data_IF_926190734937
#
_entry.id   IF_926190734937
#
_cell.length_a   1.000
_cell.length_b   1.000
_cell.length_c   1.000
_cell.angle_alpha   90.00
_cell.angle_beta   90.00
_cell.angle_gamma   90.00
#
_symmetry.space_group_name_H-M   'P 1'
#
loop_
_entity.id
_entity.type
_entity.pdbx_description
1 polymer ?
#
# COMPACT_ATOMS: atom_id res chain seq x y z
N UNK A 1 -5.95 -42.93 19.45
CA UNK A 1 -5.51 -42.32 20.63
C UNK A 1 -4.63 -40.50 19.61
N UNK A 2 -4.75 -40.60 18.80
CA UNK A 2 -4.33 -39.23 17.69
C UNK A 2 -5.76 -38.36 17.62
N UNK A 3 -7.19 -39.22 17.67
CA UNK A 3 -8.20 -38.30 17.66
C UNK A 3 -8.50 -37.10 18.38
N UNK A 4 -8.32 -37.08 20.00
CA UNK A 4 -8.78 -36.81 21.25
C UNK A 4 -8.02 -35.75 21.58
N UNK A 5 -5.99 -36.28 20.80
CA UNK A 5 -4.92 -35.10 21.12
C UNK A 5 -5.24 -33.63 20.30
N UNK A 6 -5.97 -34.09 18.78
CA UNK A 6 -5.99 -33.00 17.59
C UNK A 6 -7.77 -32.78 17.92
N UNK A 7 -8.54 -32.98 18.71
CA UNK A 7 -9.64 -32.08 19.02
C UNK A 7 -9.06 -31.55 20.13
N UNK A 8 -8.40 -31.55 21.10
CA UNK A 8 -8.09 -30.35 22.03
C UNK A 8 -7.07 -29.46 21.49
N UNK A 9 -6.04 -29.78 20.43
CA UNK A 9 -5.43 -28.65 19.71
C UNK A 9 -5.87 -27.74 19.09
N UNK A 10 -7.68 -28.33 18.50
CA UNK A 10 -8.47 -27.32 17.76
C UNK A 10 -9.73 -26.90 18.46
N UNK A 11 -9.81 -27.50 19.76
CA UNK A 11 -10.93 -26.57 20.34
C UNK A 11 -11.02 -25.00 20.21
N UNK A 12 -11.97 -24.36 19.99
CA UNK A 12 -12.54 -22.75 19.91
C UNK A 12 -11.75 -22.19 18.73
N UNK A 13 -11.70 -22.96 17.51
CA UNK A 13 -10.85 -22.88 16.49
C UNK A 13 -11.68 -21.87 15.84
N UNK A 14 -11.22 -20.51 14.96
CA UNK A 14 -12.62 -19.73 14.90
C UNK A 14 -13.48 -18.61 15.42
N UNK A 15 -13.38 -19.46 16.32
CA UNK A 15 -14.50 -18.77 16.88
C UNK A 15 -13.82 -17.78 18.20
N UNK A 16 -12.61 -17.13 18.80
CA UNK A 16 -12.28 -15.95 19.03
C UNK A 16 -11.27 -15.32 17.74
N UNK A 17 -11.01 -13.98 18.28
CA UNK A 17 -10.55 -13.05 17.71
C UNK A 17 -10.69 -11.70 17.64
N UNK A 18 -10.75 -10.88 16.54
CA UNK A 18 -11.43 -9.41 16.47
C UNK A 18 -11.25 -9.56 14.54
N UNK A 19 -12.06 -8.15 14.68
CA UNK A 19 -12.01 -8.16 12.53
C UNK A 19 -10.73 -8.26 11.94
N UNK A 20 -9.96 -7.81 12.68
CA UNK A 20 -8.47 -8.38 11.96
C UNK A 20 -8.11 -9.47 11.74
N UNK A 21 -7.95 -10.10 12.30
CA UNK A 21 -7.74 -11.54 12.55
C UNK A 21 -8.46 -12.60 13.63
N UNK A 22 -8.62 -13.54 12.79
CA UNK A 22 -8.66 -15.01 13.67
C UNK A 22 -7.96 -15.25 14.50
N UNK A 23 -7.96 -15.39 16.45
CA UNK A 23 -6.74 -16.07 16.55
C UNK A 23 -7.63 -16.41 18.51
N UNK A 24 -6.93 -17.62 18.79
CA UNK A 24 -7.24 -18.09 20.36
C UNK A 24 -6.09 -17.50 21.07
N UNK A 25 -5.27 -16.48 20.67
CA UNK A 25 -5.44 -15.57 21.97
C UNK A 25 -4.97 -13.72 22.13
N UNK A 26 -4.73 -13.15 22.93
CA UNK A 26 -4.76 -11.79 23.15
C UNK A 26 -2.99 -11.68 23.29
N UNK A 27 -2.73 -10.35 23.11
CA UNK A 27 -1.46 -9.84 23.20
C UNK A 27 -1.42 -8.76 24.49
N UNK A 28 -0.41 -9.20 25.37
CA UNK A 28 -0.25 -8.10 26.31
C UNK A 28 0.92 -6.98 25.15
N UNK A 29 0.15 -5.94 25.45
CA UNK A 29 1.19 -4.90 24.76
C UNK A 29 2.25 -3.83 25.81
N UNK A 30 3.14 -4.11 25.37
CA UNK A 30 4.95 -3.65 25.70
C UNK A 30 4.87 -2.23 26.36
N UNK A 31 4.17 -1.42 25.64
CA UNK A 31 4.23 0.15 25.48
C UNK A 31 3.84 0.45 26.91
N UNK A 32 2.20 -0.09 27.06
CA UNK A 32 1.35 -0.04 27.88
C UNK A 32 0.42 -0.82 29.06
N UNK A 33 1.19 -2.09 28.69
CA UNK A 33 0.95 -3.21 29.62
C UNK A 33 -0.61 -3.70 29.46
N UNK A 34 -1.35 -2.90 28.88
CA UNK A 34 -2.74 -3.28 28.27
C UNK A 34 -2.77 -4.51 27.35
N UNK A 35 -4.09 -5.39 27.46
CA UNK A 35 -4.24 -6.83 26.86
C UNK A 35 -5.06 -6.05 25.50
N UNK A 36 -4.53 -6.73 24.89
CA UNK A 36 -5.35 -6.20 23.37
C UNK A 36 -5.50 -7.96 22.64
N UNK A 37 -6.96 -7.79 21.54
CA UNK A 37 -6.94 -8.86 20.75
C UNK A 37 -6.41 -9.00 18.98
N UNK A 38 -5.51 -8.05 19.06
CA UNK A 38 -4.16 -7.97 17.85
C UNK A 38 -3.95 -6.59 18.36
N UNK A 39 -2.42 -6.16 17.35
CA UNK A 39 -1.98 -5.05 17.15
C UNK A 39 -2.63 -4.00 16.96
N UNK A 40 -3.13 -4.11 15.77
CA UNK A 40 -4.53 -3.32 15.01
C UNK A 40 -5.90 -2.80 16.06
N UNK A 41 -6.12 -3.75 16.77
CA UNK A 41 -6.98 -3.30 17.79
C UNK A 41 -6.48 -2.51 18.69
N UNK A 42 -5.24 -2.70 19.28
CA UNK A 42 -4.18 -1.29 20.01
C UNK A 42 -4.32 -0.64 19.57
N UNK A 43 -3.50 -0.55 18.08
CA UNK A 43 -3.14 1.30 17.73
C UNK A 43 -4.41 1.78 17.27
N UNK A 44 -5.87 1.00 16.92
CA UNK A 44 -6.79 1.83 16.71
C UNK A 44 -7.47 2.46 17.97
N UNK A 45 -7.51 1.85 19.07
CA UNK A 45 -7.75 3.00 20.72
C UNK A 45 -6.89 3.78 20.76
N UNK A 46 -5.20 3.41 21.07
CA UNK A 46 -4.31 4.55 21.23
C UNK A 46 -4.52 5.65 20.05
N UNK A 47 -4.77 5.55 18.87
CA UNK A 47 -4.93 6.23 17.92
C UNK A 47 -6.18 7.70 18.44
N UNK A 48 -7.35 6.91 19.12
CA UNK A 48 -8.61 7.46 19.23
C UNK A 48 -7.86 8.36 20.72
N UNK A 49 -6.95 8.23 21.75
CA UNK A 49 -6.74 8.95 22.86
C UNK A 49 -6.57 10.53 22.43
N UNK A 50 -7.58 10.91 23.63
CA UNK A 50 -8.36 12.22 23.64
C UNK A 50 -6.73 12.79 23.71
N UNK A 51 -5.56 11.94 25.05
CA UNK A 51 -4.49 12.36 25.16
C UNK A 51 -3.20 12.52 24.41
N UNK A 52 -2.80 13.56 23.21
CA UNK A 52 -1.91 13.09 22.55
C UNK A 52 -0.26 12.53 22.94
N UNK A 53 -0.40 12.18 24.45
CA UNK A 53 1.01 11.33 24.94
C UNK A 53 0.55 9.74 25.16
N UNK A 54 -0.91 9.36 25.19
CA UNK A 54 -1.53 8.25 24.84
C UNK A 54 -1.37 7.76 23.51
N UNK A 55 -0.80 8.30 22.46
CA UNK A 55 -0.86 8.36 21.33
C UNK A 55 0.25 7.45 20.89
N UNK A 56 0.44 6.12 20.49
CA UNK A 56 1.31 5.52 19.84
C UNK A 56 1.08 3.98 19.47
N UNK A 57 2.07 3.62 18.15
CA UNK A 57 1.10 2.04 17.70
C UNK A 57 2.26 0.98 18.65
N UNK A 58 2.31 0.10 18.80
CA UNK A 58 2.23 -1.20 18.90
C UNK A 58 3.62 -1.91 18.10
N UNK A 59 4.74 -1.79 18.66
CA UNK A 59 6.14 -2.54 17.90
C UNK A 59 5.67 -4.20 17.84
N UNK A 60 5.23 -4.97 16.85
CA UNK A 60 4.86 -6.12 17.20
C UNK A 60 6.15 -6.64 17.06
N UNK A 61 7.29 -6.82 17.03
CA UNK A 61 8.85 -7.93 17.53
C UNK A 61 8.77 -7.58 19.38
N UNK A 62 7.89 -6.28 19.76
CA UNK A 62 8.59 -6.31 21.01
C UNK A 62 7.37 -7.21 21.93
N UNK A 63 6.51 -7.68 21.27
CA UNK A 63 5.23 -8.42 22.41
C UNK A 63 6.21 -10.16 22.85
N UNK A 64 6.20 -9.87 24.07
CA UNK A 64 6.79 -11.32 24.85
C UNK A 64 5.82 -12.10 25.44
N UNK A 65 4.49 -11.44 25.84
CA UNK A 65 3.83 -12.32 26.50
C UNK A 65 2.25 -12.38 25.44
N UNK A 66 1.34 -13.33 25.38
CA UNK A 66 0.35 -13.47 25.18
C UNK A 66 -0.96 -14.11 26.22
N UNK A 67 -1.86 -13.69 26.06
CA UNK A 67 -3.37 -14.68 27.34
C UNK A 67 -3.86 -15.34 26.30
N UNK A 68 -3.91 -16.56 26.49
CA UNK A 68 -4.76 -17.58 25.86
C UNK A 68 -6.45 -17.11 25.97
N UNK A 69 -6.82 -17.02 25.01
CA UNK A 69 -8.49 -16.35 24.94
C UNK A 69 -9.63 -17.98 25.31
N UNK A 70 -8.89 -18.80 25.55
CA UNK A 70 -9.60 -20.18 25.87
C UNK A 70 -9.44 -20.63 27.42
N UNK A 71 -8.46 -20.38 28.20
CA UNK A 71 -8.36 -20.44 29.51
C UNK A 71 -7.95 -19.57 30.49
N UNK A 72 -7.90 -18.15 30.08
CA UNK A 72 -7.12 -17.10 30.19
C UNK A 72 -5.75 -16.90 31.09
N UNK A 73 -4.92 -18.33 30.26
CA UNK A 73 -3.62 -18.25 30.91
C UNK A 73 -2.59 -17.56 30.03
N UNK A 74 -1.98 -16.58 30.73
CA UNK A 74 -0.95 -15.64 30.07
C UNK A 74 0.81 -16.58 30.55
N UNK A 75 1.37 -16.11 28.82
CA UNK A 75 2.20 -16.82 28.86
C UNK A 75 3.04 -16.45 28.10
N UNK A 76 4.81 -16.63 27.78
CA UNK A 76 5.36 -16.39 26.95
C UNK A 76 4.95 -16.47 25.56
N UNK A 77 5.50 -16.06 24.19
CA UNK A 77 4.64 -16.25 23.07
C UNK A 77 5.13 -17.38 22.32
N UNK A 78 4.08 -18.08 21.96
CA UNK A 78 4.39 -19.40 21.69
C UNK A 78 3.11 -19.96 20.72
N UNK A 79 3.14 -21.09 20.10
CA UNK A 79 1.69 -21.43 19.17
C UNK A 79 0.66 -21.92 20.60
N UNK A 80 1.58 -22.63 21.10
CA UNK A 80 0.26 -23.76 21.85
C UNK A 80 0.11 -23.28 23.63
N UNK A 81 -1.00 -23.06 24.02
CA UNK A 81 -0.99 -22.36 24.96
C UNK A 81 -0.68 -23.51 26.02
N UNK A 82 0.19 -23.25 27.00
CA UNK A 82 1.19 -24.51 27.98
C UNK A 82 -0.40 -25.34 29.31
N UNK A 83 -1.11 -24.51 29.12
CA UNK A 83 -2.11 -24.84 30.21
C UNK A 83 -2.90 -25.81 29.82
N UNK A 84 -3.99 -24.73 28.41
CA UNK A 84 -5.02 -26.16 28.05
C UNK A 84 -4.54 -26.44 26.64
N UNK A 85 -3.12 -26.10 26.34
CA UNK A 85 -3.06 -27.26 25.27
C UNK A 85 -3.31 -26.89 23.87
N UNK A 86 -4.20 -26.01 23.47
CA UNK A 86 -4.92 -25.39 22.18
C UNK A 86 -3.69 -24.52 21.69
N UNK A 87 -3.80 -24.96 20.28
CA UNK A 87 -2.97 -24.59 19.25
C UNK A 87 -3.65 -22.71 19.44
N UNK A 88 -2.64 -21.74 19.27
CA UNK A 88 -3.10 -20.11 19.51
C UNK A 88 -3.55 -19.60 18.19
N UNK A 89 -2.99 -20.05 17.28
CA UNK A 89 -3.15 -19.78 15.78
C UNK A 89 -2.72 -21.36 15.02
N UNK A 90 -3.59 -21.49 13.56
CA UNK A 90 -3.41 -22.40 12.77
C UNK A 90 -1.81 -21.97 12.40
N UNK A 91 -2.31 -20.82 11.63
CA UNK A 91 -0.56 -20.26 11.12
C UNK A 91 -0.25 -18.98 12.32
N UNK A 92 1.53 -19.50 12.90
CA UNK A 92 2.01 -18.83 13.52
C UNK A 92 3.45 -18.28 13.50
N UNK A 93 3.61 -17.23 13.32
CA UNK A 93 4.82 -16.47 12.99
C UNK A 93 5.66 -15.79 14.25
N UNK A 94 6.85 -16.77 14.76
CA UNK A 94 7.02 -16.10 15.96
C UNK A 94 8.01 -15.17 15.79
N UNK A 95 9.05 -14.83 14.94
CA UNK A 95 9.18 -13.15 14.22
C UNK A 95 8.52 -12.25 14.00
N UNK A 96 6.84 -12.08 14.00
CA UNK A 96 6.17 -10.66 13.65
C UNK A 96 5.66 -11.23 14.77
N UNK A 97 5.79 -12.45 15.76
CA UNK A 97 4.44 -12.58 17.20
C UNK A 97 2.86 -12.52 16.62
N UNK A 98 2.83 -13.12 15.32
CA UNK A 98 1.40 -12.90 14.44
C UNK A 98 0.80 -14.66 14.82
N UNK A 99 -0.40 -14.90 14.60
CA UNK A 99 -1.29 -15.63 14.75
C UNK A 99 -2.42 -15.35 13.91
N UNK A 100 -3.10 -16.37 13.29
CA UNK A 100 -4.15 -16.82 12.53
C UNK A 100 -4.58 -17.94 12.40
N UNK A 101 -6.00 -17.77 12.65
CA UNK A 101 -6.82 -19.41 12.11
C UNK A 101 -7.06 -19.50 10.81
N UNK A 102 -7.16 -18.60 10.28
CA UNK A 102 -7.65 -18.22 8.78
C UNK A 102 -6.82 -18.85 7.86
N UNK A 103 -6.21 -19.92 7.81
CA UNK A 103 -4.75 -20.88 7.12
C UNK A 103 -5.56 -20.30 5.39
N UNK A 104 -6.57 -20.29 4.96
CA UNK A 104 -7.20 -20.00 3.71
C UNK A 104 -6.24 -19.13 2.85
N UNK A 105 -6.27 -17.62 4.12
CA UNK A 105 -5.37 -16.50 3.33
C UNK A 105 -4.37 -17.01 3.03
N UNK A 106 -3.23 -18.38 3.49
CA UNK A 106 -1.91 -18.60 3.03
C UNK A 106 -0.76 -18.02 3.19
N UNK A 107 -1.05 -17.55 4.84
CA UNK A 107 0.26 -16.66 5.11
C UNK A 107 2.00 -16.92 5.06
N UNK A 108 2.43 -16.07 4.90
CA UNK A 108 3.88 -16.90 4.81
C UNK A 108 4.98 -15.12 5.45
N UNK A 109 5.70 -15.68 6.06
CA UNK A 109 6.58 -14.57 5.92
C UNK A 109 7.49 -14.16 5.28
N UNK A 110 7.97 -12.82 4.42
CA UNK A 110 8.96 -12.85 3.96
C UNK A 110 10.13 -12.02 5.09
N UNK A 111 11.50 -12.83 4.80
CA UNK A 111 12.57 -12.31 5.85
C UNK A 111 13.32 -10.79 5.43
N UNK A 112 13.16 -11.09 3.60
CA UNK A 112 13.61 -9.45 3.43
C UNK A 112 13.09 -8.06 3.71
N UNK A 113 11.10 -8.96 3.74
CA UNK A 113 10.65 -7.61 4.50
C UNK A 113 10.33 -7.15 5.68
N UNK A 114 10.56 -8.37 6.35
CA UNK A 114 10.56 -8.39 7.98
C UNK A 114 9.01 -8.63 8.47
N UNK A 115 8.55 -9.32 7.80
CA UNK A 115 6.75 -9.01 7.69
C UNK A 115 5.93 -10.12 6.85
N UNK A 116 4.76 -10.68 7.38
CA UNK A 116 3.79 -11.93 6.64
C UNK A 116 2.83 -10.71 6.01
N UNK A 117 3.39 -11.47 4.70
CA UNK A 117 2.06 -10.90 3.80
C UNK A 117 1.07 -12.58 3.45
N UNK A 118 -0.01 -12.35 2.65
CA UNK A 118 -1.08 -12.99 2.52
C UNK A 118 -1.46 -13.41 1.56
N UNK A 119 -1.66 -14.44 0.85
CA UNK A 119 -2.11 -14.85 -0.75
C UNK A 119 -0.94 -15.78 -0.85
N UNK A 120 -0.21 -16.80 -0.39
CA UNK A 120 0.56 -17.51 -0.83
C UNK A 120 1.99 -17.29 -1.16
N UNK A 121 2.73 -17.76 -0.60
CA UNK A 121 4.72 -17.41 -0.75
C UNK A 121 4.99 -17.42 -2.72
N UNK A 122 4.03 -18.38 -3.08
CA UNK A 122 4.38 -19.13 -4.54
C UNK A 122 3.68 -18.13 -5.73
N UNK A 123 2.75 -16.95 -5.06
CA UNK A 123 2.07 -15.75 -5.72
C UNK A 123 2.93 -14.29 -5.76
N UNK A 124 3.99 -14.77 -4.71
CA UNK A 124 4.54 -13.16 -4.79
C UNK A 124 6.10 -13.58 -5.07
N UNK A 125 7.02 -12.23 -5.15
CA UNK A 125 8.50 -12.37 -5.00
C UNK A 125 8.76 -11.04 -4.30
N UNK A 126 10.28 -10.93 -3.67
CA UNK A 126 10.28 -9.72 -3.47
C UNK A 126 11.08 -8.94 -4.06
N UNK A 127 10.95 -7.77 -4.64
CA UNK A 127 11.77 -7.12 -5.06
C UNK A 127 12.72 -6.00 -4.64
N UNK A 128 13.95 -6.65 -4.58
CA UNK A 128 15.44 -6.17 -3.84
C UNK A 128 15.26 -4.56 -3.88
N UNK A 129 15.30 -3.70 -5.28
CA UNK A 129 15.33 -2.40 -5.50
C UNK A 129 14.06 -1.67 -5.13
N UNK A 130 12.39 -2.34 -5.26
CA UNK A 130 11.47 -1.69 -4.28
C UNK A 130 11.58 -2.19 -2.64
N UNK A 131 12.32 -2.59 -2.21
CA UNK A 131 12.33 -3.63 -0.79
C UNK A 131 11.22 -3.81 -0.99
N UNK A 132 10.17 -4.67 -1.32
CA UNK A 132 9.09 -4.86 -0.96
C UNK A 132 8.90 -6.62 -1.75
N UNK A 133 7.65 -6.96 -1.33
CA UNK A 133 6.92 -7.98 -2.13
C UNK A 133 5.64 -7.90 -3.22
N UNK A 134 5.50 -8.46 -4.20
CA UNK A 134 4.68 -8.04 -5.38
C UNK A 134 4.10 -9.04 -5.54
N UNK A 135 2.73 -9.74 -6.42
CA UNK A 135 2.42 -10.24 -6.95
C UNK A 135 3.31 -10.74 -8.04
N UNK A 136 3.55 -11.83 -8.45
CA UNK A 136 4.33 -12.59 -9.23
C UNK A 136 4.09 -12.41 -10.95
N UNK A 137 2.92 -11.61 -11.13
CA UNK A 137 2.37 -10.61 -12.60
C UNK A 137 3.22 -9.81 -12.84
N UNK A 138 3.73 -9.11 -11.17
CA UNK A 138 4.29 -7.48 -11.73
C UNK A 138 5.79 -7.74 -12.09
N UNK A 139 6.12 -9.50 -11.82
CA UNK A 139 7.98 -9.49 -11.96
C UNK A 139 8.04 -9.02 -13.40
N UNK A 140 9.79 -8.07 -13.42
CA UNK A 140 9.89 -7.36 -14.62
C UNK A 140 9.31 -6.56 -15.46
N UNK A 141 7.79 -6.31 -15.08
CA UNK A 141 6.72 -5.12 -15.56
C UNK A 141 6.49 -3.89 -15.16
N UNK A 142 6.87 -3.83 -14.04
CA UNK A 142 6.92 -2.60 -12.80
C UNK A 142 7.68 -1.61 -12.67
N UNK A 143 7.93 0.10 -13.11
CA UNK A 143 8.93 0.64 -12.73
C UNK A 143 9.35 0.92 -11.82
N UNK A 144 10.45 0.05 -11.22
CA UNK A 144 10.89 0.01 -9.83
C UNK A 144 11.30 1.29 -9.05
N UNK A 145 10.54 1.67 -8.61
CA UNK A 145 10.84 2.62 -7.26
C UNK A 145 11.59 2.30 -5.86
N UNK A 146 12.65 3.12 -5.41
CA UNK A 146 13.40 2.78 -4.74
C UNK A 146 12.47 2.56 -3.34
N UNK A 147 12.04 2.00 -2.05
CA UNK A 147 11.49 1.93 -1.37
C UNK A 147 9.87 2.42 -1.52
N UNK A 148 9.12 2.20 -2.72
CA UNK A 148 8.32 2.35 -3.50
C UNK A 148 6.98 2.32 -2.42
N UNK A 149 6.71 1.52 -1.29
CA UNK A 149 6.16 1.28 -0.23
C UNK A 149 6.09 1.79 1.01
N UNK A 150 7.22 1.90 1.45
CA UNK A 150 7.56 3.03 2.55
C UNK A 150 7.49 4.31 2.90
N UNK A 151 6.17 4.72 2.32
CA UNK A 151 5.82 6.12 2.63
C UNK A 151 4.09 6.03 2.81
N UNK A 152 3.32 7.08 2.72
CA UNK A 152 2.44 7.13 3.58
C UNK A 152 1.81 7.19 2.18
N UNK A 153 0.05 6.87 1.94
CA UNK A 153 -0.88 7.12 1.13
C UNK A 153 -1.19 8.58 0.63
N UNK A 154 -0.90 9.07 -0.74
CA UNK A 154 -0.91 10.51 -1.15
C UNK A 154 -2.18 10.74 -0.94
N UNK A 155 -3.11 9.88 -0.37
CA UNK A 155 -4.85 10.17 -0.44
C UNK A 155 -5.03 10.14 1.29
N UNK A 156 -5.15 9.34 1.76
CA UNK A 156 -5.45 8.99 3.42
C UNK A 156 -3.94 9.12 4.31
N UNK A 157 -2.52 9.46 3.43
CA UNK A 157 -1.77 9.18 4.09
C UNK A 157 -1.62 8.16 5.38
N UNK A 158 -2.38 7.02 5.36
CA UNK A 158 -2.65 5.81 6.11
C UNK A 158 -0.88 5.36 5.49
N UNK A 159 0.07 4.97 6.50
CA UNK A 159 1.74 4.07 6.48
C UNK A 159 1.21 3.41 5.22
N UNK A 160 1.40 2.38 4.19
CA UNK A 160 1.18 1.35 2.96
C UNK A 160 1.97 0.24 3.34
N UNK A 161 3.09 0.47 3.96
CA UNK A 161 3.65 -1.21 4.24
C UNK A 161 3.84 -1.73 5.25
N UNK A 162 2.76 -1.20 6.31
CA UNK A 162 2.14 -2.35 7.10
C UNK A 162 0.74 -2.48 7.30
N UNK A 163 0.14 -1.43 6.53
CA UNK A 163 -1.23 -1.66 5.93
C UNK A 163 -2.21 -3.01 6.11
N UNK A 164 -2.84 -3.12 6.13
CA UNK A 164 -4.25 -4.22 5.76
C UNK A 164 -4.14 -4.23 4.50
N UNK A 165 -4.70 -2.73 3.77
CA UNK A 165 -5.10 -2.69 2.74
C UNK A 165 -4.41 -2.47 1.65
N UNK A 166 -5.09 -3.35 0.43
CA UNK A 166 -4.48 -3.63 -0.98
C UNK A 166 -3.88 -2.18 -1.39
N UNK A 167 -2.75 -2.27 -2.12
CA UNK A 167 -2.16 -1.55 -2.94
C UNK A 167 -1.87 -1.72 -4.30
N UNK A 168 -1.92 -0.68 -4.96
CA UNK A 168 -1.52 -0.11 -6.60
C UNK A 168 -0.17 0.56 -6.72
N UNK A 169 0.46 -0.29 -7.99
CA UNK A 169 1.93 0.36 -8.42
C UNK A 169 1.30 0.92 -9.28
N UNK A 170 0.94 1.96 -9.80
CA UNK A 170 1.08 2.99 -10.75
C UNK A 170 1.73 2.82 -12.03
N UNK A 171 1.42 3.40 -13.51
CA UNK A 171 2.75 3.02 -14.30
C UNK A 171 3.75 3.87 -14.13
N UNK A 172 3.98 4.78 -13.11
CA UNK A 172 4.96 5.77 -12.90
C UNK A 172 5.81 5.16 -11.40
N UNK A 173 5.44 3.97 -11.40
CA UNK A 173 6.09 3.54 -10.18
C UNK A 173 5.62 3.64 -8.49
N UNK A 174 5.30 4.32 -8.69
CA UNK A 174 4.73 5.22 -7.46
C UNK A 174 3.33 4.41 -6.67
N UNK A 175 3.27 3.81 -5.34
CA UNK A 175 2.56 2.92 -4.94
C UNK A 175 1.08 3.55 -4.54
N UNK A 176 0.16 3.46 -4.43
CA UNK A 176 -1.00 4.16 -3.28
C UNK A 176 -2.05 3.06 -2.65
N UNK A 177 -2.99 2.88 -2.02
CA UNK A 177 -3.95 2.16 -1.76
C UNK A 177 -4.94 1.51 -2.57
N UNK A 178 -5.43 0.63 -2.89
CA UNK A 178 -6.31 0.61 -4.15
C UNK A 178 -7.34 1.23 -4.68
N UNK A 179 -8.19 1.16 -2.99
CA UNK A 179 -9.73 2.33 -2.64
C UNK A 179 -9.29 3.52 -3.35
N UNK A 180 -8.24 4.05 -2.99
CA UNK A 180 -7.60 5.53 -3.01
C UNK A 180 -7.50 5.78 -4.25
N UNK A 181 -6.60 4.68 -5.01
CA UNK A 181 -6.53 5.08 -6.59
C UNK A 181 -7.92 4.80 -7.09
N UNK A 182 -8.70 3.66 -6.58
CA UNK A 182 -10.18 4.14 -7.77
C UNK A 182 -11.13 5.42 -7.25
N UNK A 183 -11.03 5.36 -6.21
CA UNK A 183 -11.26 6.96 -5.65
C UNK A 183 -11.11 8.02 -6.66
N UNK A 184 -9.66 8.16 -6.69
CA UNK A 184 -9.10 9.18 -7.52
C UNK A 184 -9.21 8.83 -9.20
N UNK A 185 -9.50 8.28 -9.62
CA UNK A 185 -9.91 7.92 -11.00
C UNK A 185 -11.35 8.33 -11.00
N UNK A 186 -12.58 7.92 -10.27
CA UNK A 186 -13.78 7.65 -9.99
C UNK A 186 -13.82 9.48 -9.84
N UNK A 187 -13.25 10.52 -9.75
CA UNK A 187 -13.39 11.91 -9.43
C UNK A 187 -12.72 12.51 -10.81
N UNK A 188 -12.62 11.75 -11.72
CA UNK A 188 -11.84 12.22 -12.91
C UNK A 188 -10.35 12.90 -12.71
N UNK A 189 -9.38 12.43 -11.70
CA UNK A 189 -8.13 12.51 -11.50
C UNK A 189 -7.25 11.66 -12.20
N UNK A 190 -6.62 11.99 -12.76
CA UNK A 190 -5.70 10.82 -13.31
C UNK A 190 -4.16 11.24 -13.62
N UNK A 191 -4.21 11.79 -12.93
CA UNK A 191 -2.83 12.32 -12.69
C UNK A 191 -2.13 11.75 -11.24
N UNK A 192 -0.52 11.01 -11.06
CA UNK A 192 -0.27 10.72 -10.03
C UNK A 192 0.21 12.12 -9.11
N UNK A 193 -0.87 12.07 -7.81
CA UNK A 193 -0.48 12.93 -7.11
C UNK A 193 1.19 12.94 -6.46
N UNK A 194 2.22 12.07 -6.43
CA UNK A 194 3.49 12.45 -6.33
C UNK A 194 4.02 12.88 -7.51
N UNK A 195 3.92 13.15 -8.61
CA UNK A 195 4.96 12.82 -9.46
C UNK A 195 3.58 13.62 -11.09
N UNK A 196 2.51 13.94 -11.28
CA UNK A 196 1.77 14.48 -11.76
C UNK A 196 1.79 13.67 -13.32
N UNK A 197 2.12 12.12 -13.62
CA UNK A 197 2.61 10.81 -14.73
C UNK A 197 1.11 10.75 -14.89
N UNK A 198 0.23 11.13 -15.89
CA UNK A 198 -0.98 9.97 -16.50
C UNK A 198 -0.80 8.52 -15.50
N UNK A 199 -1.69 8.08 -15.12
CA UNK A 199 -1.63 6.59 -14.22
C UNK A 199 -2.52 5.86 -15.07
N UNK A 200 -3.34 6.03 -16.07
CA UNK A 200 -4.24 5.47 -17.25
C UNK A 200 -4.24 5.83 -18.50
N UNK A 201 -4.25 5.30 -19.27
CA UNK A 201 -4.02 5.46 -20.39
C UNK A 201 -4.96 6.57 -21.26
N UNK A 202 -4.60 7.84 -21.43
CA UNK A 202 -5.21 8.84 -22.15
C UNK A 202 -5.64 9.43 -23.82
N UNK A 203 -4.96 7.95 -24.16
CA UNK A 203 -4.97 8.45 -25.89
C UNK A 203 -5.97 8.84 -26.25
N UNK A 204 -7.59 8.45 -25.84
CA UNK A 204 -8.48 8.98 -26.37
C UNK A 204 -8.56 10.06 -26.23
N UNK A 205 -8.62 10.77 -24.76
CA UNK A 205 -8.83 12.44 -24.25
C UNK A 205 -7.81 13.47 -24.96
N UNK A 206 -6.26 12.79 -25.31
CA UNK A 206 -5.67 13.61 -26.45
C UNK A 206 -5.94 13.33 -27.79
N UNK A 207 -6.81 12.77 -28.40
CA UNK A 207 -6.86 12.68 -29.32
C UNK A 207 -8.30 14.22 -29.74
N UNK A 208 -9.11 13.53 -28.86
CA UNK A 208 -10.45 14.77 -28.72
C UNK A 208 -9.90 16.07 -28.01
N UNK A 209 -8.51 16.55 -27.52
CA UNK A 209 -7.94 17.99 -27.94
C UNK A 209 -7.23 18.12 -28.94
N UNK A 210 -6.80 17.09 -29.53
CA UNK A 210 -6.28 17.42 -31.48
C UNK A 210 -7.40 17.95 -31.73
N UNK A 211 -8.83 16.85 -31.68
CA UNK A 211 -9.93 17.38 -33.10
C UNK A 211 -10.34 19.14 -32.50
N UNK A 212 -10.08 19.28 -31.15
CA UNK A 212 -10.54 20.97 -30.96
C UNK A 212 -10.01 21.58 -30.83
N UNK A 213 -8.55 21.49 -31.14
CA UNK A 213 -7.36 22.19 -31.41
C UNK A 213 -7.45 22.84 -33.03
N UNK A 214 -7.87 21.43 -34.05
CA UNK A 214 -8.11 22.04 -35.37
C UNK A 214 -9.07 22.55 -35.34
N UNK A 215 -10.46 22.36 -34.89
CA UNK A 215 -11.63 23.18 -34.76
C UNK A 215 -11.63 24.45 -34.52
N UNK A 216 -10.30 25.02 -33.69
CA UNK A 216 -10.17 26.16 -32.94
C UNK A 216 -9.25 26.84 -33.84
N UNK A 217 -9.83 28.06 -34.11
CA UNK A 217 -8.65 29.20 -34.71
C UNK A 217 -8.26 30.04 -33.60
N UNK A 218 -6.96 30.35 -33.54
CA UNK A 218 -6.00 30.71 -32.44
C UNK A 218 -6.53 32.47 -33.40
N UNK A 219 -6.40 33.15 -32.39
CA UNK A 219 -6.45 34.98 -32.50
C UNK A 219 -4.80 35.17 -33.18
N UNK A 220 -5.08 36.08 -33.83
CA UNK A 220 -3.47 36.22 -35.24
C UNK A 220 -2.57 36.93 -34.26
N UNK A 221 -2.41 37.62 -32.88
CA UNK A 221 -1.79 37.58 -31.81
C UNK A 221 -0.67 36.39 -31.72
N UNK A 222 -1.66 35.36 -31.18
CA UNK A 222 -1.47 34.52 -30.73
C UNK A 222 -0.93 33.21 -31.55
N UNK A 223 -1.37 33.27 -33.27
CA UNK A 223 -1.02 32.16 -33.87
C UNK A 223 0.23 31.78 -33.79
N UNK A 224 1.18 32.20 -33.70
CA UNK A 224 2.48 32.13 -33.81
C UNK A 224 3.39 32.21 -32.83
N UNK A 225 2.63 32.30 -31.78
CA UNK A 225 3.55 32.92 -30.51
C UNK A 225 3.76 31.01 -30.27
N UNK A 226 5.08 30.98 -29.51
CA UNK A 226 5.85 29.82 -29.25
C UNK A 226 5.43 29.45 -27.62
N UNK A 227 5.53 28.95 -26.54
CA UNK A 227 5.88 28.82 -25.06
C UNK A 227 6.59 27.53 -25.21
N UNK A 228 7.72 27.79 -24.09
CA UNK A 228 8.24 26.21 -23.62
C UNK A 228 7.38 25.70 -22.89
N UNK A 229 7.51 24.27 -23.23
CA UNK A 229 6.53 22.96 -22.04
C UNK A 229 7.32 21.99 -21.36
N UNK A 230 7.49 21.64 -20.32
CA UNK A 230 7.63 20.52 -19.53
C UNK A 230 6.32 19.43 -19.84
N UNK A 231 6.80 18.55 -20.40
CA UNK A 231 5.72 17.18 -19.98
C UNK A 231 5.82 16.53 -18.83
N UNK A 232 4.73 16.25 -17.86
CA UNK A 232 5.40 15.68 -16.91
C UNK A 232 4.84 14.37 -17.41
N UNK A 233 5.14 13.36 -18.50
CA UNK A 233 4.55 12.25 -18.82
C UNK A 233 6.25 11.66 -19.37
N UNK A 234 6.14 12.17 -20.28
CA UNK A 234 7.79 11.96 -20.48
C UNK A 234 8.72 12.36 -19.87
N UNK A 235 8.64 13.62 -19.35
CA UNK A 235 10.04 14.65 -18.68
C UNK A 235 10.81 15.37 -19.54
N UNK A 236 10.53 15.60 -21.09
CA UNK A 236 11.18 15.95 -22.14
C UNK A 236 10.20 17.68 -22.00
N UNK A 237 11.57 18.46 -22.40
CA UNK A 237 11.38 19.82 -22.39
C UNK A 237 11.22 20.00 -23.92
N UNK A 238 9.79 20.92 -24.68
CA UNK A 238 10.01 21.01 -25.84
C UNK A 238 9.33 22.40 -26.02
N UNK A 239 9.64 23.13 -27.31
CA UNK A 239 9.25 24.49 -27.60
C UNK A 239 7.74 24.20 -28.62
N UNK A 240 6.98 24.75 -28.27
CA UNK A 240 5.36 24.26 -28.98
C UNK A 240 5.07 25.51 -29.80
N UNK A 241 3.81 25.71 -30.69
CA UNK A 241 2.76 27.01 -30.43
C UNK A 241 2.09 26.73 -29.26
N UNK A 242 1.63 28.13 -28.81
CA UNK A 242 1.03 28.13 -28.34
C UNK A 242 -0.60 28.46 -28.63
N UNK A 243 -1.65 27.22 -27.53
CA UNK A 243 -3.07 27.39 -27.71
C UNK A 243 -4.03 27.15 -26.69
N UNK A 244 -4.96 27.68 -26.51
CA UNK A 244 -5.93 28.02 -25.25
C UNK A 244 -6.37 26.70 -24.84
N UNK A 245 -6.03 25.92 -25.50
CA UNK A 245 -7.08 24.69 -24.67
C UNK A 245 -6.02 23.17 -24.45
N UNK A 246 -4.88 23.95 -24.51
CA UNK A 246 -3.63 22.96 -24.15
C UNK A 246 -2.32 22.67 -25.36
N UNK A 247 -1.21 22.12 -25.15
CA UNK A 247 0.07 22.48 -25.50
C UNK A 247 0.46 20.69 -25.37
N UNK A 248 0.92 20.31 -26.84
CA UNK A 248 0.94 18.88 -27.01
C UNK A 248 2.34 18.81 -26.94
N UNK A 249 3.22 17.61 -26.05
CA UNK A 249 3.98 17.27 -26.27
C UNK A 249 4.84 16.48 -27.66
N UNK A 250 6.00 17.36 -27.90
CA UNK A 250 6.33 16.93 -29.59
C UNK A 250 7.09 15.22 -29.14
N UNK A 251 7.05 15.13 -28.37
CA UNK A 251 8.08 13.59 -28.53
C UNK A 251 7.17 12.65 -27.70
N UNK A 252 6.05 12.53 -26.73
CA UNK A 252 5.11 11.66 -26.48
C UNK A 252 3.48 11.87 -26.66
N UNK A 253 3.35 12.64 -27.32
CA UNK A 253 1.99 13.55 -28.10
C UNK A 253 1.07 13.47 -26.70
N UNK A 254 1.60 13.60 -25.47
CA UNK A 254 0.45 14.01 -23.91
C UNK A 254 -0.02 15.66 -24.40
N UNK A 255 -0.91 15.83 -24.30
CA UNK A 255 -0.81 17.28 -23.32
C UNK A 255 -0.90 17.37 -21.89
N UNK A 256 -0.78 16.25 -21.04
CA UNK A 256 -0.24 16.61 -19.51
C UNK A 256 1.20 17.06 -19.59
N UNK A 257 1.00 18.57 -19.61
CA UNK A 257 2.25 19.37 -19.80
C UNK A 257 1.97 20.70 -18.85
N UNK A 258 3.01 21.32 -18.46
CA UNK A 258 2.56 23.01 -17.80
C UNK A 258 4.00 23.78 -18.81
N UNK A 259 3.81 24.81 -18.66
CA UNK A 259 4.51 26.14 -19.28
C UNK A 259 5.55 26.15 -18.87
N UNK A 260 6.50 26.35 -19.37
CA UNK A 260 7.64 26.80 -18.40
C UNK A 260 8.54 28.17 -19.26
N UNK A 261 9.45 28.79 -18.31
CA UNK A 261 10.32 29.84 -19.31
C UNK A 261 11.41 28.82 -20.29
N UNK A 262 11.70 30.21 -20.71
CA UNK A 262 12.82 29.13 -22.03
C UNK A 262 14.03 28.49 -21.31
N UNK A 263 14.60 27.07 -21.40
CA UNK A 263 15.37 26.53 -20.79
C UNK A 263 17.04 27.93 -21.22
N UNK A 264 17.92 27.60 -20.14
CA UNK A 264 19.14 27.99 -20.46
C UNK A 264 20.26 26.94 -20.86
N UNK A 265 20.37 27.46 -22.07
CA UNK A 265 21.38 26.13 -22.67
C UNK A 265 22.48 26.56 -22.21
N UNK A 266 23.50 25.62 -22.05
CA UNK A 266 25.05 25.60 -21.29
C UNK A 266 25.59 25.81 -22.62
N UNK A 267 26.45 26.91 -21.95
CA UNK A 267 27.53 27.61 -23.04
C UNK A 267 28.60 26.77 -23.98
#
# INVERSE_FOLDING_TARGET
MEGSVNERLDFGKTEYGCKHYRRRCRIRAPCCNEIYSCRHCHNEEASLSKNSFDRHELVRQDVKQVVCSVCDTEQSVAQVCTNCGVKMGEYFCNICKFFDDDAEKQQFHCDDCGICRVGGRENFFHCKKCGSCYAVGLRDNHLCVENSMRHHCPICYEYLFDSLKDTVVMKCGHTMHQECYHEMIERDRYCCPICSKSVVDMSSVWKRIDEEIEASIMPEDYRYRKVWILCNDCNDTTEVNFHILGHKCGHCNSYNTRSIAPPVLPQ
#
